data_IF_225774240994
#
_entry.id   IF_225774240994
#
_cell.length_a   1.000
_cell.length_b   1.000
_cell.length_c   1.000
_cell.angle_alpha   90.00
_cell.angle_beta   90.00
_cell.angle_gamma   90.00
#
_symmetry.space_group_name_H-M   'P 1'
#
loop_
_entity.id
_entity.type
_entity.pdbx_description
1 polymer ?
#
# COMPACT_ATOMS: atom_id res chain seq x y z
N UNK A 1 6.82 -2.63 -18.62
CA UNK A 1 6.87 -1.33 -18.04
C UNK A 1 6.10 -0.96 -16.59
N UNK A 2 6.97 -1.58 -15.68
CA UNK A 2 6.05 -1.34 -14.27
C UNK A 2 6.67 -0.17 -13.58
N UNK A 3 7.68 0.85 -13.87
CA UNK A 3 7.94 1.54 -13.10
C UNK A 3 7.16 2.91 -13.33
N UNK A 4 6.13 3.41 -14.24
CA UNK A 4 5.08 3.60 -14.23
C UNK A 4 3.74 3.54 -12.82
N UNK A 5 3.92 2.51 -12.64
CA UNK A 5 2.98 1.83 -11.85
C UNK A 5 3.57 2.18 -10.22
N UNK A 6 4.95 1.70 -10.29
CA UNK A 6 5.46 1.90 -8.84
C UNK A 6 5.50 3.42 -8.61
N UNK A 7 6.11 4.00 -9.55
CA UNK A 7 6.03 5.74 -9.28
C UNK A 7 4.62 6.13 -8.69
N UNK A 8 3.58 6.13 -9.68
CA UNK A 8 2.27 6.43 -9.30
C UNK A 8 1.92 6.01 -7.62
N UNK A 9 2.09 4.42 -7.69
CA UNK A 9 1.66 3.76 -6.38
C UNK A 9 2.22 4.79 -5.45
N UNK A 10 3.89 5.54 -5.07
CA UNK A 10 4.32 6.03 -4.34
C UNK A 10 4.23 7.35 -4.55
N UNK A 11 3.42 8.08 -5.44
CA UNK A 11 3.20 9.39 -5.62
C UNK A 11 1.58 9.48 -4.76
N UNK A 12 0.54 8.45 -4.83
CA UNK A 12 -0.22 8.32 -4.21
C UNK A 12 -0.46 8.27 -2.97
N UNK A 13 0.75 6.94 -2.36
CA UNK A 13 1.19 7.36 -1.06
C UNK A 13 1.63 8.62 -0.14
N UNK A 14 2.48 9.62 -0.91
CA UNK A 14 3.02 10.90 -0.72
C UNK A 14 1.98 11.84 -0.51
N UNK A 15 0.77 11.83 -1.60
CA UNK A 15 -0.23 12.64 -1.47
C UNK A 15 -1.22 12.67 -0.77
N UNK A 16 -1.28 10.99 -0.35
CA UNK A 16 -2.05 10.64 0.68
C UNK A 16 -2.03 11.01 2.00
N UNK A 17 -0.46 10.69 2.63
CA UNK A 17 0.08 11.06 3.87
C UNK A 17 -0.32 12.39 4.13
N UNK A 18 0.59 13.08 2.80
CA UNK A 18 0.34 14.66 3.18
C UNK A 18 -1.09 15.43 3.60
N UNK A 19 -2.30 14.86 2.87
CA UNK A 19 -3.41 14.95 2.59
C UNK A 19 -4.18 14.22 4.10
N UNK A 20 -3.89 13.08 4.44
CA UNK A 20 -4.22 13.01 6.26
C UNK A 20 -3.56 14.43 7.50
N UNK A 21 -2.42 14.38 6.95
CA UNK A 21 -1.66 15.69 7.49
C UNK A 21 -2.72 16.56 7.93
N UNK A 22 -2.64 17.61 6.47
CA UNK A 22 -3.68 18.42 6.27
C UNK A 22 -5.29 18.41 6.91
N UNK A 23 -6.07 17.15 6.63
CA UNK A 23 -7.04 16.97 7.66
C UNK A 23 -7.30 16.90 8.94
N UNK A 24 -5.87 16.20 9.83
CA UNK A 24 -5.57 16.51 11.15
C UNK A 24 -5.59 18.08 11.59
N UNK A 25 -5.26 19.03 10.39
CA UNK A 25 -4.86 20.61 10.41
C UNK A 25 -6.06 21.10 10.69
N UNK A 26 -6.76 20.98 9.29
CA UNK A 26 -8.08 21.01 9.06
C UNK A 26 -9.07 20.73 10.62
N UNK A 27 -8.74 20.01 11.04
CA UNK A 27 -9.90 19.56 12.41
C UNK A 27 -9.99 20.37 13.29
N UNK A 28 -8.19 20.62 13.75
CA UNK A 28 -7.89 21.64 15.04
C UNK A 28 -8.38 22.97 14.52
N UNK A 29 -8.23 23.48 13.58
CA UNK A 29 -8.77 24.57 12.91
C UNK A 29 -10.79 25.08 13.21
N UNK A 30 -11.15 23.76 13.38
CA UNK A 30 -12.27 23.31 13.37
C UNK A 30 -12.95 23.84 15.17
N UNK A 31 -12.06 23.20 16.09
CA UNK A 31 -12.29 23.46 17.84
C UNK A 31 -12.33 24.50 17.79
N UNK A 32 -11.07 25.88 17.10
CA UNK A 32 -10.97 27.23 17.40
C UNK A 32 -12.20 27.33 17.33
N UNK A 33 -12.60 27.56 16.10
CA UNK A 33 -14.09 28.65 15.24
C UNK A 33 -15.48 27.67 15.47
N UNK A 34 -16.06 28.35 16.42
CA UNK A 34 -17.47 27.64 16.62
C UNK A 34 -18.69 28.06 15.39
N UNK A 35 -18.37 27.10 14.37
CA UNK A 35 -19.05 27.30 12.80
C UNK A 35 -19.34 25.94 12.22
N UNK A 36 -20.60 25.96 12.29
CA UNK A 36 -21.03 24.70 12.42
C UNK A 36 -20.77 23.92 10.45
N UNK A 37 -19.77 24.62 9.87
CA UNK A 37 -20.26 24.00 7.98
C UNK A 37 -18.92 22.90 7.63
N UNK A 38 -17.52 23.31 8.65
CA UNK A 38 -16.57 22.73 8.44
C UNK A 38 -15.98 21.30 8.79
N UNK A 39 -16.99 20.75 9.21
CA UNK A 39 -16.67 19.28 9.69
C UNK A 39 -16.85 18.20 8.11
N UNK A 40 -17.92 18.20 7.43
CA UNK A 40 -18.53 18.15 6.15
C UNK A 40 -16.99 18.19 5.05
N UNK A 41 -15.96 18.90 5.52
CA UNK A 41 -14.73 19.21 4.82
C UNK A 41 -13.62 18.43 5.19
N UNK A 42 -13.49 18.78 6.32
CA UNK A 42 -12.84 17.85 6.85
C UNK A 42 -12.74 16.35 6.87
N UNK A 43 -13.97 15.72 6.61
CA UNK A 43 -13.92 14.42 6.35
C UNK A 43 -14.04 13.78 5.01
N UNK A 44 -14.53 14.79 3.91
CA UNK A 44 -14.44 14.63 2.72
C UNK A 44 -12.78 14.33 2.38
N UNK A 45 -12.16 15.34 3.18
CA UNK A 45 -10.66 15.27 3.09
C UNK A 45 -10.19 13.75 3.71
N UNK A 46 -10.47 13.47 4.68
CA UNK A 46 -9.96 11.82 5.37
C UNK A 46 -10.27 10.67 4.55
N UNK A 47 -11.55 11.01 3.98
CA UNK A 47 -12.23 10.18 2.66
C UNK A 47 -11.09 10.05 1.73
N UNK A 48 -11.39 10.89 0.94
CA UNK A 48 -10.15 11.24 -0.21
C UNK A 48 -8.95 10.36 -0.36
N UNK A 49 -8.29 10.79 1.38
CA UNK A 49 -6.90 10.45 1.77
C UNK A 49 -6.70 8.98 1.90
N UNK A 50 -7.91 8.59 2.50
CA UNK A 50 -7.92 6.55 2.40
C UNK A 50 -8.09 6.05 1.01
N UNK A 51 -8.58 6.49 0.06
CA UNK A 51 -9.00 6.42 -1.10
C UNK A 51 -7.48 6.33 -1.86
N UNK A 52 -6.63 7.35 -1.90
CA UNK A 52 -5.27 7.72 -2.24
C UNK A 52 -4.50 6.74 -1.92
N UNK A 53 -4.52 6.53 -0.60
CA UNK A 53 -3.57 5.49 0.50
C UNK A 53 -3.79 3.86 -0.35
N UNK A 54 -4.66 3.53 -0.08
CA UNK A 54 -5.27 2.40 -0.67
C UNK A 54 -5.08 1.90 -2.04
N UNK A 55 -5.13 2.81 -3.10
CA UNK A 55 -4.55 3.03 -4.28
C UNK A 55 -3.13 2.72 -4.41
N UNK A 56 -2.56 3.51 -3.88
CA UNK A 56 -1.15 3.17 -3.54
C UNK A 56 -0.58 2.31 -2.78
N UNK A 57 -1.11 1.96 -1.80
CA UNK A 57 -0.72 0.00 -1.45
C UNK A 57 -0.85 -1.01 -1.87
N UNK A 58 -2.10 -0.91 -2.50
CA UNK A 58 -2.62 -2.31 -3.80
C UNK A 58 -1.74 -2.12 -4.35
N UNK A 59 -1.08 -1.20 -5.53
CA UNK A 59 -0.18 -0.88 -6.44
C UNK A 59 1.18 -1.43 -5.69
N UNK A 60 1.83 -0.95 -4.59
CA UNK A 60 3.37 -1.39 -3.53
C UNK A 60 2.82 -3.14 -3.47
N UNK A 61 1.92 -3.28 -3.42
CA UNK A 61 1.90 -4.98 -2.90
C UNK A 61 1.83 -5.70 -3.97
N UNK A 62 0.97 -5.12 -5.46
CA UNK A 62 1.46 -6.20 -6.99
C UNK A 62 3.03 -6.24 -7.12
N UNK A 63 3.61 -4.88 -6.65
CA UNK A 63 4.99 -4.98 -7.00
C UNK A 63 6.05 -5.85 -6.24
N UNK A 64 5.81 -6.70 -5.05
CA UNK A 64 6.30 -7.46 -4.05
C UNK A 64 6.91 -8.29 -5.42
N UNK A 65 5.82 -8.86 -5.75
CA UNK A 65 5.64 -9.99 -6.18
C UNK A 65 6.32 -10.11 -7.47
N UNK A 66 6.24 -9.05 -8.69
CA UNK A 66 6.85 -8.61 -9.67
C UNK A 66 7.95 -8.62 -9.83
N UNK A 67 8.80 -7.66 -8.31
CA UNK A 67 9.76 -7.47 -8.44
C UNK A 67 10.98 -8.84 -8.06
N UNK A 68 10.08 -9.95 -7.38
CA UNK A 68 10.71 -11.45 -7.08
C UNK A 68 10.73 -12.36 -8.15
N UNK A 69 9.76 -12.05 -8.91
CA UNK A 69 10.07 -13.00 -10.05
C UNK A 69 11.02 -12.39 -11.32
N UNK A 70 11.93 -11.09 -11.27
CA UNK A 70 12.06 -10.35 -12.20
C UNK A 70 13.71 -10.90 -11.28
N UNK A 71 14.08 -11.00 -10.16
CA UNK A 71 15.34 -10.92 -9.49
C UNK A 71 15.72 -12.02 -9.36
N UNK A 72 14.84 -12.99 -8.90
CA UNK A 72 15.32 -14.34 -8.19
C UNK A 72 15.05 -15.37 -9.16
N UNK A 73 15.88 -16.54 -9.30
CA UNK A 73 15.26 -17.71 -9.48
C UNK A 73 14.01 -18.59 -9.18
N UNK A 74 13.30 -19.06 -9.95
CA UNK A 74 11.73 -19.95 -10.07
C UNK A 74 11.91 -20.10 -8.43
N UNK A 75 13.04 -20.99 -7.74
CA UNK A 75 13.02 -21.83 -6.81
C UNK A 75 13.27 -20.90 -5.39
N UNK A 76 13.56 -19.49 -5.35
CA UNK A 76 13.73 -18.75 -4.56
C UNK A 76 12.79 -17.57 -4.88
N UNK A 77 11.80 -17.57 -5.61
CA UNK A 77 10.92 -16.50 -5.68
C UNK A 77 9.48 -16.68 -4.50
N UNK A 78 9.29 -17.59 -4.33
CA UNK A 78 8.09 -17.76 -3.19
C UNK A 78 8.78 -17.04 -1.25
N UNK A 79 10.17 -17.80 -1.51
CA UNK A 79 10.38 -16.74 0.17
C UNK A 79 10.85 -15.45 -0.16
N UNK A 80 11.74 -14.74 -1.97
CA UNK A 80 11.32 -13.51 -1.71
C UNK A 80 10.44 -12.49 -1.62
N UNK A 81 9.15 -13.05 -2.47
CA UNK A 81 8.13 -12.30 -2.00
C UNK A 81 7.22 -12.73 -0.50
N UNK A 82 7.65 -13.54 0.37
CA UNK A 82 7.44 -13.56 1.72
C UNK A 82 8.09 -12.86 2.67
N UNK A 83 9.24 -12.18 2.23
CA UNK A 83 10.25 -11.38 2.90
C UNK A 83 9.05 -10.08 3.25
N UNK A 84 9.13 -9.52 1.85
CA UNK A 84 8.23 -8.06 2.11
C UNK A 84 7.44 -8.31 2.25
N UNK A 85 6.23 -9.05 2.61
CA UNK A 85 4.60 -9.09 3.07
C UNK A 85 4.77 -9.50 5.00
N UNK A 86 5.75 -9.93 5.27
CA UNK A 86 6.06 -10.11 6.82
C UNK A 86 6.64 -8.80 7.36
N UNK A 87 7.82 -7.94 6.44
CA UNK A 87 7.97 -7.06 6.72
C UNK A 87 6.50 -6.04 6.81
N UNK A 88 5.64 -5.97 5.77
CA UNK A 88 4.54 -5.44 5.98
C UNK A 88 3.64 -5.18 7.24
N UNK A 89 3.06 -7.08 7.31
CA UNK A 89 2.46 -7.00 8.59
C UNK A 89 3.07 -6.82 9.82
N UNK A 90 4.68 -7.03 10.11
CA UNK A 90 4.98 -6.42 10.58
C UNK A 90 5.56 -4.87 11.18
N UNK A 91 5.18 -4.27 10.41
CA UNK A 91 5.40 -2.30 10.35
C UNK A 91 3.70 -2.18 11.21
N UNK A 92 2.87 -2.71 10.77
CA UNK A 92 1.36 -2.66 10.73
C UNK A 92 1.24 -2.95 12.42
N UNK A 93 1.99 -4.02 12.73
CA UNK A 93 1.58 -4.75 14.13
C UNK A 93 2.31 -3.58 15.09
N UNK A 94 3.94 -3.12 14.75
CA UNK A 94 4.57 -1.93 15.65
C UNK A 94 3.41 -0.77 15.15
N UNK A 95 2.34 -0.29 13.81
CA UNK A 95 1.58 0.95 14.52
C UNK A 95 0.85 0.83 14.92
N UNK A 96 0.11 -0.24 15.26
CA UNK A 96 -0.99 -0.60 15.98
C UNK A 96 -0.84 -0.40 17.57
N UNK A 97 0.61 -0.70 17.51
CA UNK A 97 1.16 -0.43 19.13
C UNK A 97 1.83 0.64 19.72
N UNK A 98 2.26 1.10 18.75
CA UNK A 98 2.75 2.59 18.51
C UNK A 98 1.89 4.07 18.87
N UNK A 99 0.79 3.62 18.24
CA UNK A 99 0.36 4.83 18.32
C UNK A 99 -0.75 5.13 19.12
N UNK A 100 -1.61 4.26 20.19
CA UNK A 100 -1.89 4.27 21.12
C UNK A 100 -1.10 4.61 22.58
N UNK A 101 0.35 4.08 22.07
CA UNK A 101 1.00 4.63 22.92
C UNK A 101 1.72 5.91 23.52
N UNK A 102 1.56 6.47 22.37
CA UNK A 102 2.23 7.56 22.07
C UNK A 102 1.05 8.84 21.83
N UNK A 103 0.14 8.49 21.28
CA UNK A 103 -1.12 9.21 20.95
C UNK A 103 -2.18 9.30 22.03
N UNK A 104 -1.90 10.11 23.30
CA UNK A 104 -2.66 10.42 24.24
C UNK A 104 -3.61 11.67 24.22
N UNK A 105 -3.45 12.69 23.63
CA UNK A 105 -4.12 14.10 23.05
C UNK A 105 -4.19 13.77 21.68
N UNK A 106 -4.98 14.78 21.00
CA UNK A 106 -5.61 15.48 20.23
C UNK A 106 -4.49 16.15 18.83
N UNK A 107 -3.89 16.74 20.12
CA UNK A 107 -2.50 17.16 19.10
C UNK A 107 -1.22 16.79 19.37
N UNK A 108 -1.07 15.67 20.04
CA UNK A 108 0.17 14.61 19.65
C UNK A 108 -0.20 13.53 18.32
N UNK A 109 -1.55 13.62 17.96
CA UNK A 109 -1.79 12.81 16.75
C UNK A 109 -1.75 13.63 15.31
N UNK A 110 -1.62 14.79 15.83
CA UNK A 110 -1.52 15.94 14.58
C UNK A 110 0.39 15.54 14.90
N UNK A 111 1.06 15.32 15.52
CA UNK A 111 2.51 15.58 15.92
C UNK A 111 3.15 14.25 14.78
N UNK A 112 2.34 12.93 15.59
CA UNK A 112 2.23 11.96 15.15
C UNK A 112 2.33 11.69 13.41
N UNK A 113 1.47 12.36 12.59
CA UNK A 113 1.01 12.57 11.48
C UNK A 113 2.11 13.13 10.56
N UNK A 114 2.20 14.18 11.17
CA UNK A 114 3.84 14.79 10.65
C UNK A 114 5.37 14.27 10.49
N UNK A 115 5.00 13.89 11.59
CA UNK A 115 6.44 12.47 11.94
C UNK A 115 6.43 11.63 10.56
N UNK A 116 5.15 10.97 10.22
CA UNK A 116 4.43 9.67 9.28
C UNK A 116 4.78 10.65 8.12
N UNK A 117 4.38 11.61 7.59
CA UNK A 117 4.33 12.35 6.96
C UNK A 117 5.98 12.30 6.17
N UNK A 118 7.08 12.61 7.18
CA UNK A 118 8.37 13.08 6.75
C UNK A 118 8.83 11.39 6.71
N UNK A 119 8.74 10.60 7.28
CA UNK A 119 9.16 9.32 7.20
C UNK A 119 8.55 8.97 5.82
N UNK A 120 7.22 8.99 5.28
CA UNK A 120 7.14 8.15 4.37
C UNK A 120 7.88 9.38 2.68
N UNK A 121 7.98 11.10 2.99
CA UNK A 121 8.87 11.28 2.44
C UNK A 121 10.30 11.50 2.16
N UNK A 122 11.16 10.61 3.31
CA UNK A 122 12.07 10.42 3.16
C UNK A 122 12.16 9.36 2.61
N UNK A 123 11.01 7.83 3.05
CA UNK A 123 11.09 6.47 1.95
C UNK A 123 10.81 6.93 0.33
N UNK A 124 10.28 7.67 0.05
CA UNK A 124 9.82 8.37 -0.82
C UNK A 124 11.27 8.61 -1.54
N UNK A 125 11.60 10.10 -1.44
CA UNK A 125 13.63 10.08 -1.39
C UNK A 125 14.15 8.76 -1.91
N UNK A 126 13.83 8.21 -1.14
CA UNK A 126 15.25 7.27 -0.84
C UNK A 126 14.77 6.13 -1.92
N UNK A 127 13.60 6.15 -2.41
CA UNK A 127 12.70 5.12 -3.48
C UNK A 127 13.56 5.82 -4.88
N UNK A 128 13.51 7.17 -4.43
CA UNK A 128 13.53 7.87 -6.40
C UNK A 128 15.73 8.03 -6.53
N UNK A 129 16.56 8.04 -5.10
CA UNK A 129 17.87 7.81 -5.22
C UNK A 129 18.20 6.43 -5.49
N UNK A 130 17.53 5.44 -4.92
CA UNK A 130 17.91 4.30 -4.69
C UNK A 130 17.51 2.86 -6.07
N UNK A 131 16.42 3.68 -6.38
CA UNK A 131 15.68 2.59 -7.86
C UNK A 131 16.75 2.43 -8.94
N UNK A 132 17.42 1.01 -8.92
CA UNK A 132 18.14 0.46 -10.00
C UNK A 132 16.63 -0.27 -10.63
N UNK A 133 16.81 -0.05 -11.85
CA UNK A 133 15.25 -0.49 -12.67
C UNK A 133 15.80 -2.09 -13.02
N UNK A 134 17.19 -2.54 -13.17
CA UNK A 134 17.42 -3.39 -13.39
C UNK A 134 18.86 -4.32 -12.57
N UNK A 135 19.01 -5.53 -12.06
CA UNK A 135 20.19 -6.26 -11.59
C UNK A 135 21.26 -6.79 -12.84
N UNK A 136 22.16 -6.03 -12.99
CA UNK A 136 23.19 -6.34 -14.16
C UNK A 136 23.40 -7.93 -14.27
N UNK A 137 22.85 -8.86 -13.29
CA UNK A 137 23.62 -10.11 -14.17
C UNK A 137 22.51 -11.02 -13.26
N UNK A 138 21.23 -10.81 -13.65
CA UNK A 138 20.13 -12.36 -13.18
C UNK A 138 18.97 -12.92 -13.86
N UNK A 139 19.66 -12.75 -15.16
CA UNK A 139 18.67 -13.73 -16.23
C UNK A 139 18.98 -14.15 -16.92
N UNK A 140 19.80 -14.80 -17.31
CA UNK A 140 20.39 -15.93 -19.15
C UNK A 140 20.24 -17.06 -18.97
N UNK A 141 19.30 -17.54 -17.99
CA UNK A 141 18.73 -18.69 -17.90
C UNK A 141 17.72 -19.38 -18.50
N UNK A 142 16.68 -18.68 -18.10
CA UNK A 142 15.05 -18.93 -18.12
C UNK A 142 14.64 -18.37 -18.88
N UNK A 143 15.22 -16.98 -19.31
CA UNK A 143 14.17 -15.78 -20.69
C UNK A 143 15.06 -16.59 -21.59
N UNK A 144 15.98 -17.22 -22.47
CA UNK A 144 16.44 -17.23 -22.90
C UNK A 144 15.98 -18.43 -23.59
N UNK A 145 15.28 -19.09 -22.66
CA UNK A 145 14.47 -20.82 -24.00
C UNK A 145 12.76 -20.22 -24.12
N UNK A 146 12.51 -18.85 -23.62
CA UNK A 146 11.51 -18.24 -24.26
C UNK A 146 11.67 -17.31 -25.55
N UNK A 147 12.71 -17.51 -26.01
CA UNK A 147 12.89 -17.04 -27.58
C UNK A 147 11.97 -17.46 -28.64
N UNK A 148 10.76 -17.88 -28.31
CA UNK A 148 9.93 -18.19 -29.55
C UNK A 148 8.29 -16.99 -29.31
N UNK A 149 7.77 -17.00 -28.38
CA UNK A 149 6.25 -16.52 -28.23
C UNK A 149 6.27 -15.52 -27.83
N UNK A 150 5.85 -14.30 -28.68
CA UNK A 150 5.56 -13.21 -28.19
C UNK A 150 3.76 -13.17 -27.78
N UNK A 151 3.66 -14.56 -26.63
CA UNK A 151 2.29 -14.42 -26.61
C UNK A 151 1.69 -13.10 -26.08
N UNK A 152 0.36 -12.59 -27.52
CA UNK A 152 -0.20 -11.18 -26.99
C UNK A 152 -1.28 -11.75 -26.21
N UNK A 153 -1.16 -12.24 -25.18
CA UNK A 153 -2.19 -12.37 -23.97
C UNK A 153 -2.75 -10.50 -23.65
N UNK A 154 -3.38 -10.62 -24.12
CA UNK A 154 -4.55 -9.89 -23.68
C UNK A 154 -4.83 -9.69 -22.36
N UNK A 155 -4.12 -9.34 -21.28
CA UNK A 155 -4.22 -9.35 -20.09
C UNK A 155 -5.79 -9.54 -19.50
N UNK A 156 -6.69 -9.03 -20.10
CA UNK A 156 -8.31 -9.29 -20.37
C UNK A 156 -8.51 -10.17 -20.47
N UNK A 157 -8.01 -11.57 -21.19
CA UNK A 157 -7.75 -12.39 -21.73
C UNK A 157 -7.91 -13.71 -20.46
N UNK A 158 -6.35 -13.11 -19.84
CA UNK A 158 -6.10 -14.09 -18.78
C UNK A 158 -6.54 -13.85 -17.62
N UNK A 159 -6.97 -12.52 -17.44
CA UNK A 159 -8.27 -11.92 -16.34
C UNK A 159 -9.51 -13.51 -16.23
N UNK A 160 -9.86 -13.09 -17.77
CA UNK A 160 -11.09 -13.56 -17.51
C UNK A 160 -10.99 -14.95 -17.74
N UNK A 161 -9.92 -15.76 -17.74
CA UNK A 161 -9.21 -16.86 -17.40
C UNK A 161 -9.57 -17.24 -16.20
N UNK A 162 -8.25 -16.68 -15.24
CA UNK A 162 -8.74 -16.60 -13.87
C UNK A 162 -9.83 -16.53 -13.33
N UNK A 163 -10.86 -15.78 -13.74
CA UNK A 163 -12.27 -15.91 -12.95
C UNK A 163 -12.80 -17.22 -13.85
N UNK A 164 -12.51 -17.44 -14.63
CA UNK A 164 -13.66 -19.10 -14.88
C UNK A 164 -12.95 -20.15 -13.90
N UNK A 165 -12.05 -20.05 -13.31
CA UNK A 165 -11.71 -20.86 -12.40
C UNK A 165 -12.05 -20.64 -11.06
N UNK A 166 -13.55 -21.88 -10.68
CA UNK A 166 -14.09 -21.65 -9.67
C UNK A 166 -13.05 -21.83 -8.41
N UNK A 167 -12.10 -22.73 -8.32
CA UNK A 167 -11.53 -22.71 -7.36
C UNK A 167 -10.35 -21.72 -6.78
N UNK A 168 -10.12 -20.72 -7.82
CA UNK A 168 -9.24 -19.34 -7.72
C UNK A 168 -10.72 -18.44 -7.35
N UNK A 169 -11.77 -18.20 -7.99
CA UNK A 169 -12.53 -17.75 -7.31
C UNK A 169 -13.22 -17.85 -6.03
N UNK A 170 -13.48 -19.33 -5.46
CA UNK A 170 -13.56 -19.23 -3.91
C UNK A 170 -12.16 -19.01 -3.08
N UNK A 171 -10.88 -19.11 -3.50
CA UNK A 171 -10.11 -18.60 -2.84
C UNK A 171 -9.79 -17.65 -2.64
N UNK A 172 -10.20 -16.77 -3.63
CA UNK A 172 -10.44 -14.62 -3.59
C UNK A 172 -11.02 -14.73 -3.19
N UNK A 173 -12.80 -15.06 -2.44
CA UNK A 173 -13.97 -14.81 -1.76
C UNK A 173 -13.70 -14.97 -0.37
N UNK A 174 -12.76 -16.23 -0.37
CA UNK A 174 -12.33 -16.50 1.24
C UNK A 174 -11.45 -15.57 2.09
N UNK A 175 -10.49 -15.24 0.70
CA UNK A 175 -9.46 -14.52 1.32
C UNK A 175 -9.80 -13.25 1.76
N UNK A 176 -11.12 -12.50 0.71
CA UNK A 176 -11.73 -10.99 0.87
C UNK A 176 -12.40 -10.73 1.95
N UNK A 177 -13.13 -11.91 2.42
CA UNK A 177 -13.71 -11.96 3.73
C UNK A 177 -12.82 -12.20 4.86
N UNK A 178 -12.17 -13.11 4.87
CA UNK A 178 -10.76 -13.16 6.21
C UNK A 178 -10.36 -11.69 6.41
N UNK A 179 -9.41 -11.22 4.99
CA UNK A 179 -9.37 -9.87 4.93
C UNK A 179 -10.01 -8.66 5.68
N UNK A 180 -11.37 -8.70 5.10
CA UNK A 180 -12.59 -7.84 5.37
C UNK A 180 -12.82 -8.18 7.27
N UNK A 181 -13.13 -8.88 7.71
CA UNK A 181 -13.10 -9.62 9.28
C UNK A 181 -11.89 -8.78 10.06
N UNK A 182 -10.87 -9.32 9.62
CA UNK A 182 -9.85 -9.21 10.11
C UNK A 182 -9.43 -7.45 9.82
N UNK A 183 -9.74 -6.16 9.56
CA UNK A 183 -9.60 -5.08 9.18
C UNK A 183 -10.76 -4.45 10.17
N UNK A 184 -12.09 -4.90 9.68
CA UNK A 184 -13.14 -4.46 10.57
C UNK A 184 -13.04 -4.44 12.44
N UNK A 185 -12.14 -5.57 12.96
CA UNK A 185 -12.17 -5.61 14.58
C UNK A 185 -11.35 -4.40 15.17
N UNK A 186 -9.97 -4.64 14.39
CA UNK A 186 -9.22 -3.08 15.58
C UNK A 186 -10.40 -1.76 15.18
N UNK A 187 -11.14 -1.13 14.29
CA UNK A 187 -12.12 -0.33 14.89
C UNK A 187 -13.13 -0.30 15.66
N UNK A 188 -13.37 -1.74 16.04
CA UNK A 188 -14.63 -1.71 17.62
C UNK A 188 -14.10 -1.45 19.02
N UNK A 189 -12.44 -1.64 18.92
CA UNK A 189 -11.65 -1.64 19.67
C UNK A 189 -10.87 -0.58 20.36
N UNK A 190 -11.37 0.50 19.74
CA UNK A 190 -11.51 2.29 20.36
C UNK A 190 -12.46 3.08 20.88
N UNK A 191 -13.83 2.46 20.76
CA UNK A 191 -14.36 3.14 21.47
C UNK A 191 -15.09 2.28 22.57
N UNK A 192 -14.32 1.75 23.13
CA UNK A 192 -14.19 1.00 24.59
C UNK A 192 -13.20 1.49 25.77
#
# INVERSE_FOLDING_TARGET
>A
KNWMTMTVGMTCQFIGAWLRWACCRMAHNVTTHSTSSPYQAARAVALLSSVLVGLGSTVIICSYSLLATRWFPPNERTLATTIPVMANYAGWCLGCVLIPYIVTSPTEMRDMQLYQGFVMSLAFVAFLVFHREKPERGMSIDLQNDNGEKHNHNVMTELKKLFDNQQYVLQCFCYSILAGVSFAVPGFGTSA
#
